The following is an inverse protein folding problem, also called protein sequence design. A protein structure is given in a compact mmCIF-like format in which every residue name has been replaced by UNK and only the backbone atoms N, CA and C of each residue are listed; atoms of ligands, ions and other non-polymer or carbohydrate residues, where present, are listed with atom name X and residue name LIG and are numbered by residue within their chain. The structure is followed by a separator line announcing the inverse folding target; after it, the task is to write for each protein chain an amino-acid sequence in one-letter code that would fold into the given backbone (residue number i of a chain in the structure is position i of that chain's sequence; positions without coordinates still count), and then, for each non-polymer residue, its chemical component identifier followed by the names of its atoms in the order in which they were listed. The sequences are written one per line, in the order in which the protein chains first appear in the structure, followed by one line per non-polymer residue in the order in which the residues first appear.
data_IF_610020612568
#
_entry.id   IF_610020612568
#
_cell.length_a   1.000
_cell.length_b   1.000
_cell.length_c   1.000
_cell.angle_alpha   90.00
_cell.angle_beta   90.00
_cell.angle_gamma   90.00
#
_symmetry.space_group_name_H-M   'P 1'
#
loop_
_entity.id
_entity.type
_entity.pdbx_description
1 polymer ?
#
# COMPACT_ATOMS: atom_id res chain seq x y z
N UNK A 1 18.65 4.13 1.30
CA UNK A 1 18.47 3.24 2.01
C UNK A 1 17.93 2.37 1.92
N UNK A 2 18.06 0.38 1.67
CA UNK A 2 16.87 0.06 0.96
C UNK A 2 16.56 -1.01 1.95
N UNK A 3 15.43 -1.02 1.89
CA UNK A 3 14.85 -2.26 2.48
C UNK A 3 16.05 -3.16 2.91
N UNK A 4 16.15 -3.83 4.13
CA UNK A 4 16.67 -4.84 4.42
C UNK A 4 15.90 -6.34 4.85
N UNK A 5 14.80 -6.25 4.41
CA UNK A 5 13.65 -7.44 4.51
C UNK A 5 13.75 -7.75 3.15
N UNK A 6 13.48 -9.80 2.88
CA UNK A 6 13.65 -10.32 1.97
C UNK A 6 12.17 -10.08 1.73
N UNK A 7 11.51 -10.08 0.44
CA UNK A 7 10.16 -10.26 0.32
C UNK A 7 9.28 -11.30 0.61
N UNK A 8 10.44 -12.80 1.02
CA UNK A 8 9.74 -13.71 1.35
C UNK A 8 9.23 -13.48 2.92
N UNK A 9 10.12 -12.83 3.77
CA UNK A 9 9.63 -12.40 5.10
C UNK A 9 8.23 -11.39 5.65
N UNK A 10 7.78 -10.41 4.40
CA UNK A 10 6.59 -9.69 4.87
C UNK A 10 5.75 -10.83 4.59
N UNK A 11 5.22 -10.95 6.08
CA UNK A 11 3.67 -11.06 6.47
C UNK A 11 2.41 -10.58 5.71
N UNK A 12 2.24 -9.65 5.40
CA UNK A 12 1.54 -8.67 5.09
C UNK A 12 0.66 -8.31 5.95
N UNK A 13 0.34 -8.10 7.21
CA UNK A 13 -0.65 -7.61 8.36
C UNK A 13 -0.46 -6.47 8.40
N UNK A 14 0.79 -5.92 8.66
CA UNK A 14 0.67 -4.93 9.20
C UNK A 14 2.08 -4.20 7.92
N UNK A 15 2.23 -3.43 6.92
CA UNK A 15 2.89 -2.53 6.42
C UNK A 15 3.09 -1.63 6.89
N UNK A 16 2.96 -0.93 7.42
CA UNK A 16 3.01 0.28 8.06
C UNK A 16 4.04 -0.25 9.29
N UNK A 17 4.10 -1.01 9.77
CA UNK A 17 5.12 -1.68 10.99
C UNK A 17 6.25 -2.21 10.59
N UNK A 18 5.59 -3.64 9.87
CA UNK A 18 6.95 -4.45 8.89
C UNK A 18 7.53 -4.05 8.30
N UNK A 19 7.41 -2.67 7.46
CA UNK A 19 8.50 -1.82 6.60
C UNK A 19 8.82 -0.68 7.26
N UNK A 20 8.13 -0.19 8.12
CA UNK A 20 8.50 1.10 8.58
C UNK A 20 8.02 2.53 8.04
N UNK A 21 6.72 2.39 7.28
CA UNK A 21 6.33 3.34 5.75
C UNK A 21 5.74 4.36 7.13
N UNK A 22 6.34 5.62 6.58
CA UNK A 22 5.57 6.97 7.12
C UNK A 22 4.98 7.26 6.27
N UNK A 23 4.06 8.19 6.74
CA UNK A 23 2.71 9.05 6.10
C UNK A 23 3.08 9.74 4.51
N UNK A 24 4.53 9.50 4.43
CA UNK A 24 5.12 10.47 3.08
C UNK A 24 5.39 9.18 2.10
N UNK A 25 5.88 7.94 2.74
CA UNK A 25 5.54 7.18 1.91
C UNK A 25 4.71 6.27 1.37
N UNK A 26 3.66 6.30 2.62
CA UNK A 26 2.09 5.64 1.87
C UNK A 26 2.17 6.91 0.50
N UNK A 27 1.86 7.87 1.44
CA UNK A 27 1.17 8.68 -0.10
C UNK A 27 2.23 8.17 -1.06
N UNK A 28 3.59 8.24 -1.19
CA UNK A 28 4.41 7.90 -2.68
C UNK A 28 3.45 6.14 -3.24
N UNK A 29 3.55 5.25 -2.11
CA UNK A 29 2.99 4.37 -2.28
C UNK A 29 1.65 3.67 -3.35
N UNK A 30 1.04 4.57 -3.18
CA UNK A 30 -0.54 4.71 -3.08
C UNK A 30 -0.60 5.94 -5.06
N UNK A 31 0.54 7.14 -4.49
CA UNK A 31 0.88 7.26 -6.00
C UNK A 31 1.05 6.27 -7.26
N UNK A 32 1.83 5.43 -6.79
CA UNK A 32 2.68 4.43 -7.61
C UNK A 32 1.47 3.43 -8.00
N UNK A 33 0.36 2.75 -7.24
CA UNK A 33 -0.46 1.98 -7.60
C UNK A 33 -1.70 3.01 -8.11
N UNK A 34 -1.56 4.29 -8.31
CA UNK A 34 -2.50 5.02 -8.86
C UNK A 34 -1.88 4.72 -10.71
N UNK A 35 -0.67 4.91 -10.48
CA UNK A 35 -0.05 5.24 -11.59
C UNK A 35 0.06 3.57 -12.43
N UNK A 36 0.35 2.67 -11.49
CA UNK A 36 0.15 1.26 -12.14
C UNK A 36 -0.79 0.14 -12.58
N UNK A 37 -2.11 0.65 -12.04
CA UNK A 37 -3.20 0.18 -11.97
C UNK A 37 -4.09 0.93 -12.46
N UNK A 38 -3.40 2.11 -13.20
CA UNK A 38 -4.64 3.21 -13.57
C UNK A 38 -5.85 3.30 -13.07
N UNK A 39 -5.90 3.15 -11.97
CA UNK A 39 -7.29 4.35 -10.89
C UNK A 39 -6.64 5.40 -10.07
N UNK A 40 -8.03 5.59 -9.53
CA UNK A 40 -7.86 6.83 -8.59
C UNK A 40 -7.97 6.56 -7.28
N UNK A 41 -7.38 7.01 -6.47
CA UNK A 41 -7.70 6.29 -4.87
C UNK A 41 -8.31 7.61 -4.18
N UNK A 42 -9.61 7.71 -3.93
CA UNK A 42 -10.20 8.54 -3.29
C UNK A 42 -9.44 9.45 -2.25
N UNK A 43 -8.95 11.31 -2.42
CA UNK A 43 -8.29 11.92 -1.16
C UNK A 43 -9.22 11.10 0.34
N UNK A 44 -10.47 11.20 0.43
CA UNK A 44 -11.07 10.63 2.13
C UNK A 44 -10.79 9.04 1.99
N UNK A 45 -10.19 8.26 0.99
CA UNK A 45 -9.59 7.01 1.53
C UNK A 45 -8.20 6.92 1.42
N UNK A 46 -7.61 7.91 1.24
CA UNK A 46 -6.31 8.19 1.14
C UNK A 46 -5.36 8.09 2.77
N UNK A 47 -5.65 6.82 3.50
CA UNK A 47 -5.52 6.83 4.88
C UNK A 47 -4.06 5.59 4.69
N UNK A 48 -3.79 5.52 6.41
CA UNK A 48 -2.96 4.76 6.25
C UNK A 48 -3.19 3.27 6.74
N UNK A 49 -4.63 3.13 6.98
CA UNK A 49 -5.56 2.10 7.08
C UNK A 49 -5.50 1.29 5.88
N UNK A 50 -5.37 1.54 4.44
CA UNK A 50 -5.31 0.96 3.39
C UNK A 50 -4.04 0.06 3.20
N UNK A 51 -2.84 0.91 3.93
CA UNK A 51 -1.66 -0.27 3.85
C UNK A 51 -1.49 -1.45 4.76
N UNK A 52 -2.68 -1.30 5.91
CA UNK A 52 -2.98 -2.25 7.21
C UNK A 52 -2.68 -3.76 6.08
N UNK A 53 -3.21 -4.00 5.07
CA UNK A 53 -2.79 -5.40 4.63
C UNK A 53 -2.56 -5.88 3.50
N UNK A 54 -1.37 -6.45 3.05
CA UNK A 54 -1.63 -6.60 1.22
C UNK A 54 -2.27 -7.12 0.64
N UNK A 55 -3.29 -8.09 1.70
CA UNK A 55 -5.08 -8.81 0.75
C UNK A 55 -5.76 -7.23 0.90
N UNK A 56 -5.75 -7.02 1.90
CA UNK A 56 -7.05 -5.61 1.77
C UNK A 56 -6.54 -4.53 0.87
N UNK A 57 -5.17 -4.21 0.41
CA UNK A 57 -5.03 -3.18 -0.02
C UNK A 57 -5.19 -3.50 -2.17
N UNK A 58 -4.81 -4.77 -1.86
CA UNK A 58 -5.26 -5.92 -3.18
C UNK A 58 -6.54 -6.07 -3.69
N UNK A 59 -7.69 -6.32 -2.60
CA UNK A 59 -8.92 -5.98 -2.71
C UNK A 59 -9.49 -5.13 -3.27
N UNK A 60 -8.85 -3.96 -2.73
CA UNK A 60 -9.39 -2.43 -3.00
C UNK A 60 -9.03 -2.16 -4.32
N UNK A 61 -7.72 -2.52 -4.51
CA UNK A 61 -7.40 -2.29 -6.21
C UNK A 61 -8.41 -3.01 -7.05
N UNK A 62 -8.20 -4.00 -6.99
CA UNK A 62 -9.38 -5.50 -7.48
C UNK A 62 -11.04 -4.59 -7.72
N UNK A 63 -11.26 -3.98 -7.15
CA UNK A 63 -12.67 -3.39 -6.73
C UNK A 63 -12.54 -2.07 -7.51
N UNK A 64 -11.38 -1.41 -7.58
CA UNK A 64 -11.82 0.18 -9.16
C UNK A 64 -11.75 -0.29 -10.07
N UNK A 65 -10.88 -1.48 -10.19
CA UNK A 65 -10.74 -2.24 -11.92
C UNK A 65 -12.04 -2.55 -12.46
N UNK A 66 -12.84 -3.23 -11.51
CA UNK A 66 -14.31 -3.94 -12.03
C UNK A 66 -14.80 -2.28 -12.45
#
# INVERSE_FOLDING_TARGET
MGLEIQPSQIVGEDLIEELGINSVDALEIFVWIENIFEIQIADDELNANLLGSIEYLAEYISSKKN
#
